data_IF_862129212540
#
_entry.id   IF_862129212540
#
_cell.length_a   1.000
_cell.length_b   1.000
_cell.length_c   1.000
_cell.angle_alpha   90.00
_cell.angle_beta   90.00
_cell.angle_gamma   90.00
#
_symmetry.space_group_name_H-M   'P 1'
#
loop_
_entity.id
_entity.type
_entity.pdbx_description
1 polymer ?
#
# COMPACT_ATOMS: atom_id res chain seq x y z
N UNK A 1 21.77 5.45 -15.64
CA UNK A 1 20.85 6.94 -14.80
C UNK A 1 21.91 7.18 -13.53
N UNK A 2 22.46 6.41 -12.71
CA UNK A 2 23.30 6.73 -11.12
C UNK A 2 22.06 6.91 -10.33
N UNK A 3 21.07 6.38 -10.20
CA UNK A 3 20.07 6.93 -9.23
C UNK A 3 20.24 6.63 -7.98
N UNK A 4 19.56 7.43 -7.03
CA UNK A 4 19.82 6.80 -6.05
C UNK A 4 18.76 5.58 -5.38
N UNK A 5 18.61 4.87 -4.79
CA UNK A 5 18.10 3.89 -4.30
C UNK A 5 16.45 4.30 -3.67
N UNK A 6 16.88 5.40 -3.23
CA UNK A 6 15.67 6.43 -2.23
C UNK A 6 14.60 7.14 -3.26
N UNK A 7 14.96 6.71 -5.15
CA UNK A 7 14.66 7.52 -5.78
C UNK A 7 14.16 6.46 -6.75
N UNK A 8 14.02 5.49 -6.77
CA UNK A 8 13.38 4.19 -7.62
C UNK A 8 12.47 3.79 -6.36
N UNK A 9 11.44 4.00 -6.99
CA UNK A 9 10.46 3.37 -6.10
C UNK A 9 9.49 2.54 -7.07
N UNK A 10 9.68 1.13 -6.23
CA UNK A 10 8.29 0.20 -6.67
C UNK A 10 7.36 0.19 -5.94
N UNK A 11 5.73 0.46 -6.44
CA UNK A 11 4.90 0.04 -5.76
C UNK A 11 3.96 -1.53 -6.15
N UNK A 12 3.42 -1.63 -5.20
CA UNK A 12 2.55 -2.91 -5.21
C UNK A 12 1.65 -3.43 -5.02
N UNK A 13 0.77 -4.30 -5.15
CA UNK A 13 -0.40 -4.43 -5.13
C UNK A 13 -0.53 -5.18 -3.37
N UNK A 14 0.47 -6.11 -3.59
CA UNK A 14 0.69 -7.31 -2.23
C UNK A 14 0.87 -8.52 -2.32
N UNK A 15 1.48 -8.91 -3.42
CA UNK A 15 1.82 -10.48 -3.62
C UNK A 15 3.05 -10.67 -2.86
N UNK A 16 2.93 -11.17 -1.67
CA UNK A 16 3.63 -10.99 -0.08
C UNK A 16 4.39 -12.09 -0.63
N UNK A 17 4.67 -13.21 -1.54
CA UNK A 17 5.83 -14.38 -1.92
C UNK A 17 6.86 -13.61 -2.38
N UNK A 18 6.83 -12.64 -3.48
CA UNK A 18 7.50 -12.14 -4.35
C UNK A 18 7.97 -10.48 -3.54
N UNK A 19 6.76 -10.56 -2.98
CA UNK A 19 7.77 -9.03 -1.48
C UNK A 19 8.81 -9.63 -1.00
N UNK A 20 8.59 -10.62 0.01
CA UNK A 20 10.04 -11.25 0.68
C UNK A 20 11.13 -12.04 -0.29
N UNK A 21 11.09 -12.18 -1.38
CA UNK A 21 12.36 -12.34 -2.56
C UNK A 21 12.57 -11.70 -2.59
N UNK A 22 11.46 -10.59 -2.99
CA UNK A 22 12.63 -9.13 -3.21
C UNK A 22 13.86 -8.26 -2.01
N UNK A 23 13.25 -8.65 -0.95
CA UNK A 23 14.08 -7.85 0.24
C UNK A 23 15.32 -8.86 -0.11
N UNK A 24 15.50 -10.14 -0.48
CA UNK A 24 16.72 -10.89 -0.49
C UNK A 24 17.54 -10.45 -1.63
N UNK A 25 16.73 -9.81 -2.81
CA UNK A 25 17.47 -9.88 -4.26
C UNK A 25 17.76 -8.10 -4.06
N UNK A 26 16.74 -7.38 -3.97
CA UNK A 26 17.16 -5.91 -4.06
C UNK A 26 16.53 -4.63 -2.85
N UNK A 27 17.49 -3.87 -2.78
CA UNK A 27 17.29 -3.01 -1.97
C UNK A 27 16.70 -1.30 -2.51
N UNK A 28 15.51 -1.02 -2.51
CA UNK A 28 14.83 0.10 -3.01
C UNK A 28 13.68 0.83 -2.65
N UNK A 29 12.98 1.80 -2.71
CA UNK A 29 11.84 2.22 -1.99
C UNK A 29 10.64 1.53 -2.35
N UNK A 30 10.01 1.40 -1.51
CA UNK A 30 8.84 0.49 -1.51
C UNK A 30 7.57 1.44 -1.31
N UNK A 31 6.64 1.33 -2.02
CA UNK A 31 5.40 1.83 -2.28
C UNK A 31 4.26 0.89 -1.62
N UNK A 32 3.06 0.73 -1.21
CA UNK A 32 2.15 0.08 -0.95
C UNK A 32 0.58 0.32 -1.64
N UNK A 33 0.13 -0.14 -2.89
CA UNK A 33 -1.06 -0.22 -2.89
C UNK A 33 -2.29 -0.86 -1.96
N UNK A 34 -2.88 0.07 -0.74
CA UNK A 34 -3.28 -0.39 0.18
C UNK A 34 -5.17 -0.12 0.01
N UNK A 35 -4.99 1.26 -0.31
CA UNK A 35 -6.42 2.16 -0.73
C UNK A 35 -7.66 1.18 0.30
N UNK A 36 -7.64 0.74 1.14
CA UNK A 36 -9.00 0.30 2.30
C UNK A 36 -8.49 0.06 3.59
N UNK A 37 -9.91 0.94 4.72
CA UNK A 37 -8.98 0.80 5.96
C UNK A 37 -9.22 -1.10 6.34
N UNK A 38 -10.01 -1.45 5.99
CA UNK A 38 -10.73 -2.87 5.77
C UNK A 38 -10.16 -4.45 5.31
N UNK A 39 -10.45 -4.97 4.99
CA UNK A 39 -10.88 -6.23 4.11
C UNK A 39 -11.72 -6.95 3.75
N UNK A 40 -12.75 -6.21 4.01
CA UNK A 40 -14.02 -5.88 3.15
C UNK A 40 -14.04 -4.86 2.10
N UNK A 41 -13.42 -4.20 2.29
CA UNK A 41 -13.35 -2.93 1.00
C UNK A 41 -12.09 -3.24 0.09
N UNK A 42 -11.43 -3.83 0.87
CA UNK A 42 -10.21 -4.01 -0.24
C UNK A 42 -10.13 -5.26 -0.86
N UNK A 43 -11.30 -6.33 -0.65
CA UNK A 43 -11.73 -7.43 -1.25
C UNK A 43 -12.24 -7.19 -2.47
N UNK A 44 -12.80 -6.12 -2.61
CA UNK A 44 -13.94 -5.52 -3.36
C UNK A 44 -12.53 -4.90 -4.30
N UNK A 45 -12.03 -3.91 -4.18
CA UNK A 45 -11.48 -2.85 -4.83
C UNK A 45 -10.13 -3.22 -5.36
N UNK A 46 -9.65 -4.16 -4.73
CA UNK A 46 -7.96 -4.94 -4.66
C UNK A 46 -8.15 -6.24 -4.19
N UNK A 47 -8.35 -7.39 -5.61
CA UNK A 47 -8.94 -8.63 -5.36
C UNK A 47 -7.64 -9.54 -4.65
N UNK A 48 -6.48 -9.06 -5.09
CA UNK A 48 -5.44 -9.96 -4.28
C UNK A 48 -5.51 -10.00 -2.51
N UNK A 49 -6.45 -9.17 -1.99
CA UNK A 49 -6.44 -9.27 -1.03
C UNK A 49 -7.04 -10.48 -0.10
N UNK A 50 -8.01 -11.16 -0.97
CA UNK A 50 -9.16 -12.47 -0.63
C UNK A 50 -7.55 -13.64 -0.33
N UNK A 51 -6.64 -13.22 -1.31
CA UNK A 51 -5.36 -14.30 -1.20
C UNK A 51 -4.23 -13.97 -0.09
N UNK A 52 -3.99 -12.33 0.08
CA UNK A 52 -3.01 -11.73 0.87
C UNK A 52 -3.73 -10.84 1.31
N UNK A 53 -4.60 -10.87 2.68
CA UNK A 53 -5.28 -10.15 3.33
C UNK A 53 -4.16 -8.20 4.12
N UNK A 54 -4.57 -7.44 4.36
CA UNK A 54 -4.00 -6.30 4.83
C UNK A 54 -2.83 -6.64 5.66
N UNK A 55 -3.18 -7.85 6.90
CA UNK A 55 -2.22 -7.62 8.08
C UNK A 55 -1.09 -8.99 7.48
N UNK A 56 -1.18 -9.69 6.34
CA UNK A 56 -0.21 -10.41 5.85
C UNK A 56 0.12 -9.45 5.25
N UNK A 57 -0.08 -8.38 4.06
CA UNK A 57 0.48 -7.96 3.29
C UNK A 57 1.34 -6.66 4.17
N UNK A 58 0.77 -6.08 5.42
CA UNK A 58 1.46 -5.62 6.41
C UNK A 58 2.79 -5.84 7.04
N UNK A 59 2.44 -7.12 7.51
CA UNK A 59 3.86 -7.93 7.79
C UNK A 59 4.74 -7.82 6.93
N UNK A 60 4.56 -8.41 5.36
CA UNK A 60 5.43 -8.36 4.65
C UNK A 60 6.44 -6.94 4.63
N UNK A 61 5.79 -6.43 4.75
CA UNK A 61 5.83 -5.07 4.30
C UNK A 61 7.03 -5.03 5.62
N UNK A 62 7.08 -5.32 6.76
CA UNK A 62 7.50 -4.73 7.71
C UNK A 62 8.70 -5.47 8.20
N UNK A 63 9.19 -6.65 7.43
CA UNK A 63 10.10 -7.93 7.12
C UNK A 63 10.95 -6.78 6.30
N UNK A 64 10.30 -6.85 4.93
CA UNK A 64 10.79 -5.93 3.63
C UNK A 64 11.59 -4.82 4.77
N UNK A 65 11.36 -3.49 5.64
CA UNK A 65 11.57 -2.68 6.03
C UNK A 65 12.72 -2.65 7.12
N UNK A 66 12.84 -4.32 7.20
CA UNK A 66 13.95 -4.93 8.83
C UNK A 66 15.04 -4.80 7.71
N UNK A 67 15.02 -5.06 6.08
CA UNK A 67 16.34 -5.11 5.50
C UNK A 67 16.42 -3.94 4.45
N UNK A 68 15.66 -2.92 4.40
CA UNK A 68 15.77 -2.25 3.25
C UNK A 68 16.01 -1.15 4.02
N UNK A 69 17.07 -0.04 3.65
CA UNK A 69 18.02 1.35 3.52
C UNK A 69 17.48 2.55 2.80
N UNK A 70 16.64 1.65 1.77
CA UNK A 70 15.79 2.52 1.30
C UNK A 70 14.80 3.55 1.47
N UNK A 71 13.59 3.16 2.22
CA UNK A 71 12.80 3.39 2.65
C UNK A 71 13.13 4.02 3.78
N UNK A 72 14.38 3.97 4.30
CA UNK A 72 14.42 5.24 5.69
C UNK A 72 13.57 4.79 6.95
N UNK A 73 13.34 3.11 6.93
CA UNK A 73 12.07 2.79 7.59
C UNK A 73 10.57 3.20 7.97
N UNK A 74 10.19 3.47 6.94
CA UNK A 74 9.10 4.23 6.41
C UNK A 74 8.12 3.42 5.19
N UNK A 75 7.41 2.74 4.97
CA UNK A 75 6.72 2.88 3.54
C UNK A 75 6.03 3.77 3.48
N UNK A 76 5.71 4.06 2.48
CA UNK A 76 4.83 4.69 1.42
C UNK A 76 3.39 4.21 1.08
N UNK A 77 2.35 4.61 1.91
CA UNK A 77 1.14 3.88 1.61
C UNK A 77 0.53 4.71 0.59
N UNK A 78 -0.19 4.06 -0.67
CA UNK A 78 -0.99 4.68 -1.40
C UNK A 78 -2.46 4.64 -1.23
N UNK A 79 -3.13 5.22 -1.43
CA UNK A 79 -4.48 5.50 -0.91
C UNK A 79 -5.60 6.41 -2.02
N UNK A 80 -5.80 5.08 -2.51
CA UNK A 80 -6.60 6.48 -3.92
C UNK A 80 -8.20 6.88 -3.03
N UNK A 81 -8.47 7.79 -3.54
CA UNK A 81 -10.42 8.40 -2.68
C UNK A 81 -11.35 8.21 -3.91
N UNK A 82 -11.69 7.03 -3.61
CA UNK A 82 -13.18 6.46 -4.12
C UNK A 82 -14.52 7.00 -3.52
N UNK A 83 -15.27 8.25 -4.09
CA UNK A 83 -16.49 8.55 -3.56
C UNK A 83 -17.36 7.62 -3.29
N UNK A 84 -17.45 8.30 -1.97
CA UNK A 84 -18.24 6.74 -0.91
C UNK A 84 -18.15 5.31 -0.88
N UNK A 85 -16.52 5.80 -1.39
CA UNK A 85 -16.45 3.45 -0.81
C UNK A 85 -15.65 3.59 -0.06
N UNK A 86 -14.45 4.62 0.38
CA UNK A 86 -13.07 4.35 1.18
C UNK A 86 -12.88 6.11 1.56
N UNK A 87 -13.35 6.94 1.56
CA UNK A 87 -13.01 8.47 1.85
C UNK A 87 -13.69 8.90 3.00
N UNK A 88 -14.65 8.28 3.49
CA UNK A 88 -15.20 8.57 4.89
C UNK A 88 -14.03 9.08 5.73
N UNK A 89 -15.19 9.88 7.16
CA UNK A 89 -13.89 10.14 8.09
C UNK A 89 -13.74 8.46 9.32
N UNK A 90 -14.49 7.72 8.76
CA UNK A 90 -15.20 6.83 9.19
C UNK A 90 -13.74 5.56 9.24
N UNK A 91 -13.54 5.38 7.48
CA UNK A 91 -12.41 4.79 7.41
C UNK A 91 -11.16 5.48 7.68
N UNK A 92 -10.73 6.80 7.46
CA UNK A 92 -9.80 7.56 7.92
C UNK A 92 -9.46 6.57 9.23
N UNK A 93 -10.44 6.62 10.24
CA UNK A 93 -10.31 6.18 11.62
C UNK A 93 -9.81 5.17 11.57
N UNK A 94 -10.53 4.02 10.79
CA UNK A 94 -9.98 2.65 10.68
C UNK A 94 -9.20 2.64 10.29
N UNK A 95 -8.45 3.51 9.13
CA UNK A 95 -7.00 3.04 8.31
C UNK A 95 -5.94 3.40 9.68
N UNK A 96 -5.93 4.68 10.07
CA UNK A 96 -5.44 5.07 11.32
C UNK A 96 -5.00 3.56 12.38
N UNK A 97 -5.95 3.06 13.18
CA UNK A 97 -5.92 1.50 13.50
C UNK A 97 -5.17 0.62 12.89
N UNK A 98 -5.47 0.63 11.90
CA UNK A 98 -4.71 -0.64 10.99
C UNK A 98 -3.25 -0.22 10.70
N UNK A 99 -2.97 1.04 10.55
CA UNK A 99 -1.32 1.55 10.26
C UNK A 99 -0.59 1.65 11.70
N UNK A 100 -1.29 1.35 12.56
CA UNK A 100 -0.61 1.70 14.06
C UNK A 100 0.59 1.34 14.32
N UNK A 101 1.16 0.18 13.82
CA UNK A 101 2.26 -0.44 14.00
C UNK A 101 3.17 -0.36 12.66
N UNK A 102 2.83 0.28 11.63
CA UNK A 102 3.53 0.22 10.16
C UNK A 102 4.03 1.55 10.36
N UNK A 103 5.24 1.79 10.81
CA UNK A 103 5.43 3.23 10.06
C UNK A 103 6.03 3.64 8.72
N UNK A 104 5.01 4.73 8.31
CA UNK A 104 4.65 5.10 6.97
C UNK A 104 4.32 6.40 6.92
N UNK A 105 4.28 6.87 5.74
CA UNK A 105 3.80 8.13 5.07
C UNK A 105 2.98 7.84 3.48
N UNK A 106 1.50 8.51 3.90
CA UNK A 106 0.06 8.24 3.52
C UNK A 106 0.27 9.19 1.77
N UNK A 107 0.40 8.59 1.11
CA UNK A 107 -0.42 9.08 -0.12
C UNK A 107 -1.91 9.42 -0.61
N UNK A 108 -2.38 10.06 -0.35
CA UNK A 108 -3.83 10.16 -0.91
C UNK A 108 -3.47 10.79 -1.95
N UNK A 109 -4.23 9.92 -3.30
CA UNK A 109 -4.45 10.02 -4.18
C UNK A 109 -5.55 10.04 -4.87
N UNK A 110 -6.42 11.28 -5.21
CA UNK A 110 -7.54 11.54 -5.67
C UNK A 110 -7.67 10.79 -7.25
N UNK A 111 -9.09 10.09 -7.06
CA UNK A 111 -8.95 8.95 -8.50
C UNK A 111 -9.37 10.12 -9.50
N UNK A 112 -9.24 9.47 -10.44
CA UNK A 112 -8.73 10.26 -12.23
C UNK A 112 -9.79 9.35 -12.77
N UNK A 113 -11.13 9.59 -13.67
CA UNK A 113 -11.70 9.11 -14.39
C UNK A 113 -11.35 8.45 -15.42
N UNK A 114 -12.13 7.28 -15.26
CA UNK A 114 -12.13 6.48 -16.71
C UNK A 114 -13.10 5.93 -17.73
N UNK A 115 -13.14 5.93 -19.15
CA UNK A 115 -14.59 5.26 -19.41
C UNK A 115 -14.94 3.79 -19.08
N UNK A 116 -16.20 3.88 -18.72
CA UNK A 116 -16.32 2.36 -18.03
C UNK A 116 -16.20 1.88 -16.49
N UNK A 117 -15.64 3.09 -16.07
CA UNK A 117 -15.23 2.69 -14.23
C UNK A 117 -16.49 3.05 -13.25
N UNK A 118 -16.92 2.10 -12.71
CA UNK A 118 -18.01 2.20 -11.35
C UNK A 118 -18.03 3.24 -10.23
N UNK A 119 -16.76 4.08 -10.37
CA UNK A 119 -16.80 5.10 -9.19
C UNK A 119 -16.29 6.25 -9.61
N UNK A 120 -16.44 7.34 -8.72
CA UNK A 120 -16.76 8.44 -8.58
C UNK A 120 -15.37 9.77 -8.50
N UNK A 121 -15.34 10.58 -8.38
CA UNK A 121 -13.88 11.35 -7.45
C UNK A 121 -14.76 12.05 -6.64
#
# INVERSE_FOLDING_TARGET
FGLSKRRVTLSTSGVVPALDKLGDMIDVALAISLHAPNDTIRDEIVPINRKYNIETFLSAVRRYLEKSNANQGRVTVEYVMLDHINDSTDDAHQLAEVLKDTPCKINLIPWNPFPGAPYGR
#
